data_IF_510261909474
#
_entry.id   IF_510261909474
#
_cell.length_a   1.000
_cell.length_b   1.000
_cell.length_c   1.000
_cell.angle_alpha   90.00
_cell.angle_beta   90.00
_cell.angle_gamma   90.00
#
_symmetry.space_group_name_H-M   'P 1'
#
loop_
_entity.id
_entity.type
_entity.pdbx_description
1 polymer ?
#
# COMPACT_ATOMS: atom_id res chain seq x y z
N UNK A 1 2.01 9.79 -10.92
CA UNK A 1 2.11 8.35 -11.66
C UNK A 1 3.62 7.70 -11.97
N UNK A 2 4.68 8.45 -12.43
CA UNK A 2 6.52 8.26 -12.03
C UNK A 2 6.37 7.16 -10.82
N UNK A 3 6.27 8.35 -9.77
CA UNK A 3 6.32 7.46 -8.59
C UNK A 3 5.71 5.88 -8.24
N UNK A 4 4.52 6.02 -8.53
CA UNK A 4 3.77 4.47 -8.60
C UNK A 4 4.42 3.87 -9.17
N UNK A 5 5.20 4.06 -11.00
CA UNK A 5 5.36 2.85 -11.57
C UNK A 5 6.72 2.14 -10.98
N UNK A 6 7.72 3.29 -10.42
CA UNK A 6 9.15 3.19 -9.97
C UNK A 6 8.66 1.77 -8.45
N UNK A 7 7.76 2.35 -7.20
CA UNK A 7 7.14 1.67 -6.55
C UNK A 7 7.18 0.28 -6.99
N UNK A 8 5.96 0.10 -8.07
CA UNK A 8 5.51 -1.01 -8.45
C UNK A 8 7.30 -2.04 -9.06
N UNK A 9 7.51 -1.55 -10.20
CA UNK A 9 9.14 -1.91 -10.43
C UNK A 9 9.96 -2.58 -9.29
N UNK A 10 10.02 -1.94 -8.51
CA UNK A 10 11.06 -2.13 -7.68
C UNK A 10 10.20 -2.91 -5.76
N UNK A 11 9.29 -3.84 -6.47
CA UNK A 11 8.40 -4.61 -5.86
C UNK A 11 8.38 -5.87 -6.69
N UNK A 12 7.80 -6.86 -6.01
CA UNK A 12 7.32 -8.53 -6.66
C UNK A 12 6.20 -8.35 -6.62
N UNK A 13 4.93 -7.13 -6.64
CA UNK A 13 3.97 -7.55 -6.63
C UNK A 13 3.57 -6.54 -7.59
N UNK A 14 2.42 -7.23 -8.05
CA UNK A 14 1.99 -6.64 -9.95
C UNK A 14 1.42 -4.92 -9.85
N UNK A 15 1.37 -4.88 -10.82
CA UNK A 15 0.09 -3.52 -10.85
C UNK A 15 -0.88 -3.32 -10.33
N UNK A 16 -1.64 -4.59 -10.60
CA UNK A 16 -2.91 -4.96 -10.33
C UNK A 16 -3.29 -4.86 -8.65
N UNK A 17 -2.42 -6.12 -8.12
CA UNK A 17 -2.18 -5.46 -6.47
C UNK A 17 -1.80 -4.29 -5.60
N UNK A 18 -0.92 -3.71 -6.51
CA UNK A 18 -1.26 -2.33 -5.68
C UNK A 18 -1.79 -1.11 -6.16
N UNK A 19 -3.16 -1.44 -7.21
CA UNK A 19 -4.75 -1.15 -7.72
C UNK A 19 -5.28 -1.36 -6.51
N UNK A 20 -5.46 -2.27 -6.14
CA UNK A 20 -6.45 -2.94 -5.37
C UNK A 20 -5.83 -2.29 -3.48
N UNK A 21 -4.65 -2.63 -3.61
CA UNK A 21 -4.20 -1.54 -1.92
C UNK A 21 -4.09 -0.26 -2.13
N UNK A 22 -4.11 0.28 -3.03
CA UNK A 22 -4.39 2.18 -3.27
C UNK A 22 -5.77 2.18 -3.01
N UNK A 23 -6.69 1.17 -3.29
CA UNK A 23 -8.31 1.29 -3.66
C UNK A 23 -8.66 1.46 -1.93
N UNK A 24 -7.86 0.08 -1.24
CA UNK A 24 -8.18 -0.01 0.30
C UNK A 24 -7.66 0.31 1.00
N UNK A 25 -5.99 1.57 0.80
CA UNK A 25 -6.05 2.46 1.54
C UNK A 25 -6.77 3.59 1.18
N UNK A 26 -7.21 3.81 0.40
CA UNK A 26 -8.36 5.13 -0.04
C UNK A 26 -9.37 4.74 0.82
N UNK A 27 -10.28 3.72 0.96
CA UNK A 27 -11.44 3.61 1.73
C UNK A 27 -11.06 3.63 2.91
N UNK A 28 -10.14 3.19 3.53
CA UNK A 28 -9.65 3.56 5.13
C UNK A 28 -9.80 4.69 5.19
N UNK A 29 -9.26 5.73 4.33
CA UNK A 29 -8.83 7.21 4.81
C UNK A 29 -10.20 7.64 4.51
N UNK A 30 -11.11 7.48 3.99
CA UNK A 30 -11.90 7.66 3.59
C UNK A 30 -13.09 7.84 4.99
N UNK A 31 -13.00 5.91 5.21
CA UNK A 31 -13.73 5.95 6.66
C UNK A 31 -13.09 6.66 7.71
N UNK A 32 -12.28 6.51 8.32
CA UNK A 32 -11.33 7.36 9.26
C UNK A 32 -11.48 8.94 9.32
N UNK A 33 -12.07 9.83 8.29
CA UNK A 33 -11.91 10.87 8.06
C UNK A 33 -10.75 11.82 7.90
N UNK A 34 -9.92 11.20 7.18
CA UNK A 34 -8.19 11.68 6.97
C UNK A 34 -8.12 11.82 5.80
N UNK A 35 -7.29 12.63 5.67
CA UNK A 35 -6.40 13.16 4.46
C UNK A 35 -5.04 12.76 4.00
N UNK A 36 -4.76 12.70 3.07
CA UNK A 36 -3.47 12.37 2.81
C UNK A 36 -3.03 12.40 1.36
N UNK A 37 -1.94 12.36 0.74
CA UNK A 37 -1.45 12.51 -0.65
C UNK A 37 -1.25 11.28 -1.16
N UNK A 38 -1.47 11.62 -2.34
CA UNK A 38 -1.27 10.39 -2.80
C UNK A 38 0.23 9.66 -3.25
N UNK A 39 1.15 10.59 -3.50
CA UNK A 39 2.52 9.91 -2.64
C UNK A 39 2.92 9.66 -1.05
N UNK A 40 2.17 9.85 -0.20
CA UNK A 40 1.93 8.96 1.30
C UNK A 40 1.47 7.78 1.15
N UNK A 41 0.71 7.62 0.42
CA UNK A 41 -0.20 6.40 0.10
C UNK A 41 0.61 5.55 -0.71
N UNK A 42 1.55 5.64 -1.42
CA UNK A 42 2.14 4.95 -2.26
C UNK A 42 3.80 4.42 -1.31
N UNK A 43 4.26 5.64 -0.67
CA UNK A 43 5.35 5.50 0.33
C UNK A 43 4.89 4.48 1.35
N UNK A 44 3.56 4.55 2.09
CA UNK A 44 3.06 3.42 2.68
C UNK A 44 3.05 1.94 2.23
N UNK A 45 2.42 1.83 1.28
CA UNK A 45 2.55 0.56 0.46
C UNK A 45 4.06 -0.02 0.35
N UNK A 46 4.47 1.10 -0.43
CA UNK A 46 6.28 0.85 -0.24
C UNK A 46 7.06 0.12 0.75
N UNK A 47 6.37 0.51 1.84
CA UNK A 47 6.86 0.17 3.38
C UNK A 47 6.25 -1.52 3.80
N UNK A 48 4.78 -1.34 3.27
CA UNK A 48 4.66 -2.92 3.87
C UNK A 48 5.09 -4.13 2.62
N UNK A 49 5.41 -3.07 1.08
CA UNK A 49 5.72 -4.05 0.25
C UNK A 49 7.14 -4.81 0.38
N UNK A 50 7.75 -3.80 0.72
CA UNK A 50 9.72 -4.02 1.50
C UNK A 50 9.35 -5.11 2.94
N UNK A 51 8.16 -4.85 3.59
CA UNK A 51 8.18 -5.79 4.87
C UNK A 51 7.90 -7.22 4.44
N UNK A 52 7.58 -7.89 3.62
CA UNK A 52 6.88 -8.76 2.97
C UNK A 52 7.81 -9.07 1.90
N UNK A 53 8.97 -8.50 1.47
CA UNK A 53 9.63 -9.00 0.30
C UNK A 53 10.41 -10.44 0.26
N UNK A 54 10.95 -10.55 1.79
CA UNK A 54 11.09 -12.54 1.68
C UNK A 54 9.94 -13.53 1.72
N UNK A 55 8.54 -13.11 1.60
CA UNK A 55 7.51 -14.05 2.11
C UNK A 55 6.65 -13.72 0.65
N UNK A 56 6.68 -14.42 -0.34
CA UNK A 56 6.85 -14.53 -2.01
C UNK A 56 5.26 -15.22 -1.84
N UNK A 57 4.10 -14.64 -2.18
CA UNK A 57 2.62 -14.89 -2.42
C UNK A 57 2.07 -14.20 -1.46
N UNK A 58 2.49 -13.34 0.05
CA UNK A 58 1.50 -12.57 0.38
C UNK A 58 0.99 -11.53 -0.21
N UNK A 59 -0.52 -11.27 -0.01
CA UNK A 59 -0.92 -9.77 -1.05
C UNK A 59 -0.92 -8.96 -0.57
N UNK A 60 -0.42 -7.52 -1.32
CA UNK A 60 0.18 -6.57 -0.66
C UNK A 60 -0.39 -5.92 -0.07
N UNK A 61 -2.28 -5.91 -0.36
CA UNK A 61 -3.37 -5.54 0.13
C UNK A 61 -3.84 -5.84 1.34
N UNK A 62 -4.03 -7.02 1.23
CA UNK A 62 -4.03 -8.17 3.48
C UNK A 62 -2.63 -7.50 3.89
N UNK A 63 -1.26 -7.50 3.56
CA UNK A 63 -0.44 -6.49 4.68
C UNK A 63 -0.72 -5.16 4.75
N UNK A 64 -1.82 -4.43 3.97
CA UNK A 64 -1.56 -3.35 4.18
C UNK A 64 -2.70 -2.86 5.00
N UNK A 65 -4.28 -3.64 4.98
CA UNK A 65 -5.32 -4.00 6.23
C UNK A 65 -4.67 -4.18 6.93
N UNK A 66 -3.67 -5.29 7.51
CA UNK A 66 -3.38 -5.49 9.11
C UNK A 66 -2.71 -4.10 9.71
N UNK A 67 -1.45 -3.86 8.69
CA UNK A 67 -0.59 -2.77 9.46
C UNK A 67 -1.81 -1.31 9.44
N UNK A 68 -2.84 -1.08 8.50
CA UNK A 68 -3.67 -0.07 8.86
C UNK A 68 -4.64 -0.23 10.19
N UNK A 69 -5.17 -1.62 10.21
CA UNK A 69 -5.94 -1.78 11.57
C UNK A 69 -4.95 -1.77 12.42
N UNK A 70 -3.49 -2.00 12.59
CA UNK A 70 -2.73 -2.01 14.15
C UNK A 70 -2.35 -1.12 14.07
N UNK A 71 -1.71 0.24 13.62
CA UNK A 71 -0.89 1.36 13.40
C UNK A 71 -1.72 2.41 12.49
N UNK A 72 -2.77 1.71 12.44
CA UNK A 72 -3.06 3.04 11.14
C UNK A 72 -1.95 3.69 9.77
N UNK A 73 -2.31 5.19 10.05
CA UNK A 73 -1.72 5.53 8.61
C UNK A 73 -1.71 7.55 9.44
N UNK A 74 -0.39 7.91 9.38
CA UNK A 74 -0.18 9.25 9.57
C UNK A 74 -0.61 10.29 9.25
#
# INVERSE_FOLDING_TARGET
MKILLQAIDASAHSLEEWVLALRMVGEWIQENDRETSMERRIGYLSCCAESISSHPGVNLAEVANEMLTTHGME
#
